data_IF_423594762346
#
_entry.id   IF_423594762346
#
_cell.length_a   1.000
_cell.length_b   1.000
_cell.length_c   1.000
_cell.angle_alpha   90.00
_cell.angle_beta   90.00
_cell.angle_gamma   90.00
#
_symmetry.space_group_name_H-M   'P 1'
#
loop_
_entity.id
_entity.type
_entity.pdbx_description
1 polymer ?
#
# COMPACT_ATOMS: atom_id res chain seq x y z
N UNK A 1 1.15 32.69 -10.41
CA UNK A 1 1.56 31.17 -9.47
C UNK A 1 2.72 31.03 -11.07
N UNK A 2 3.69 30.54 -11.32
CA UNK A 2 4.39 30.16 -12.55
C UNK A 2 4.08 28.65 -12.40
N UNK A 3 3.48 28.14 -13.67
CA UNK A 3 2.75 27.18 -13.82
C UNK A 3 3.90 25.70 -13.31
N UNK A 4 4.99 25.97 -13.91
CA UNK A 4 6.21 24.94 -13.20
C UNK A 4 6.28 24.63 -11.94
N UNK A 5 5.94 25.79 -10.93
CA UNK A 5 5.94 24.80 -9.48
C UNK A 5 4.80 24.48 -8.91
N UNK A 6 3.79 24.00 -9.26
CA UNK A 6 3.08 23.27 -9.14
C UNK A 6 2.85 21.81 -8.20
N UNK A 7 3.92 20.94 -9.13
CA UNK A 7 4.24 20.40 -8.21
C UNK A 7 4.93 19.93 -6.78
N UNK A 8 5.54 21.07 -6.61
CA UNK A 8 6.36 21.28 -5.49
C UNK A 8 5.29 21.59 -4.31
N UNK A 9 4.32 22.63 -5.02
CA UNK A 9 3.51 23.19 -3.67
C UNK A 9 2.26 22.09 -3.51
N UNK A 10 1.72 21.30 -4.41
CA UNK A 10 0.37 20.84 -3.68
C UNK A 10 0.86 19.86 -3.00
N UNK A 11 1.95 18.69 -2.84
CA UNK A 11 2.48 18.19 -1.90
C UNK A 11 2.64 19.14 -0.06
N UNK A 12 2.94 19.99 -0.53
CA UNK A 12 3.36 21.12 0.93
C UNK A 12 1.89 21.61 2.18
N UNK A 13 0.78 21.60 1.08
CA UNK A 13 -0.61 21.99 1.71
C UNK A 13 -0.53 20.79 2.76
N UNK A 14 -0.96 19.78 2.16
CA UNK A 14 -1.54 18.94 3.22
C UNK A 14 -0.02 18.83 4.40
N UNK A 15 1.03 18.18 4.10
CA UNK A 15 2.14 18.59 4.92
C UNK A 15 1.98 19.17 6.01
N UNK A 16 1.89 20.80 5.69
CA UNK A 16 2.42 21.89 6.45
C UNK A 16 0.57 21.56 7.92
N UNK A 17 -0.56 21.62 6.81
CA UNK A 17 -1.42 21.16 7.61
C UNK A 17 -1.74 20.27 8.28
N UNK A 18 -1.19 19.18 8.29
CA UNK A 18 -0.53 17.75 9.03
C UNK A 18 0.42 17.92 10.29
N UNK A 19 1.11 19.22 9.99
CA UNK A 19 2.47 19.56 11.09
C UNK A 19 1.76 20.01 12.42
N UNK A 20 0.97 21.44 11.62
CA UNK A 20 0.38 21.92 12.38
C UNK A 20 -0.87 21.52 13.39
N UNK A 21 -1.81 20.77 12.50
CA UNK A 21 -2.85 19.82 13.43
C UNK A 21 -1.73 18.70 14.44
N UNK A 22 -0.70 18.45 14.31
CA UNK A 22 -0.01 17.66 15.35
C UNK A 22 0.28 18.65 17.05
N UNK A 23 0.28 19.56 16.08
CA UNK A 23 0.74 20.85 17.56
C UNK A 23 -0.68 21.77 18.12
N UNK A 24 -1.74 21.44 17.02
CA UNK A 24 -2.97 22.76 17.39
C UNK A 24 -4.11 21.36 18.73
N UNK A 25 -4.99 22.46 19.43
CA UNK A 25 -5.44 21.70 19.97
C UNK A 25 -7.30 22.03 19.03
N UNK A 26 -7.12 22.81 18.06
CA UNK A 26 -8.36 22.32 17.17
C UNK A 26 -9.00 21.10 17.28
N UNK A 27 -10.67 21.41 17.11
CA UNK A 27 -11.60 20.21 17.03
C UNK A 27 -11.31 18.83 15.99
N UNK A 28 -11.71 17.88 15.99
CA UNK A 28 -11.54 16.71 15.47
C UNK A 28 -13.06 16.67 14.27
N UNK A 29 -13.92 16.99 14.08
CA UNK A 29 -14.71 17.46 12.99
C UNK A 29 -14.49 18.45 12.13
N UNK A 30 -13.38 19.72 12.50
CA UNK A 30 -13.22 20.55 11.59
C UNK A 30 -11.76 20.21 10.51
N UNK A 31 -10.60 19.45 11.35
CA UNK A 31 -9.95 18.96 10.95
C UNK A 31 -10.44 17.81 9.71
N UNK A 32 -10.92 16.94 9.79
CA UNK A 32 -11.92 16.37 9.18
C UNK A 32 -12.24 16.74 8.08
N UNK A 33 -13.57 17.94 8.41
CA UNK A 33 -13.77 18.59 7.14
C UNK A 33 -12.82 19.18 5.94
N UNK A 34 -11.98 19.92 6.89
CA UNK A 34 -10.57 20.81 6.28
C UNK A 34 -9.67 19.64 5.24
N UNK A 35 -9.51 18.82 5.57
CA UNK A 35 -8.87 17.31 5.38
C UNK A 35 -9.34 16.55 3.78
N UNK A 36 -10.75 16.78 4.14
CA UNK A 36 -11.48 16.15 3.46
C UNK A 36 -11.55 16.95 1.70
N UNK A 37 -11.99 18.26 2.36
CA UNK A 37 -11.85 19.59 1.23
C UNK A 37 -10.56 19.76 0.55
N UNK A 38 -9.08 19.31 1.37
CA UNK A 38 -7.81 19.67 0.66
C UNK A 38 -7.94 18.74 -0.25
N UNK A 39 -7.72 17.30 0.20
CA UNK A 39 -7.58 16.09 -0.98
C UNK A 39 -8.88 16.25 -1.86
N UNK A 40 -9.72 17.05 -1.98
CA UNK A 40 -11.09 17.11 -2.54
C UNK A 40 -10.46 18.13 -4.04
N UNK A 41 -10.15 19.41 -3.12
CA UNK A 41 -8.97 20.01 -3.87
C UNK A 41 -7.62 19.49 -4.59
N UNK A 42 -7.10 18.81 -4.15
CA UNK A 42 -6.02 18.48 -4.66
C UNK A 42 -6.44 17.82 -6.04
N UNK A 43 -7.73 16.62 -5.80
CA UNK A 43 -7.95 15.92 -6.74
C UNK A 43 -8.53 16.70 -8.35
N UNK A 44 -9.06 17.82 -8.05
CA UNK A 44 -9.44 18.13 -9.20
C UNK A 44 -8.38 19.09 -9.90
N UNK A 45 -7.75 19.65 -8.70
CA UNK A 45 -6.27 20.09 -9.38
C UNK A 45 -5.54 19.50 -10.13
N UNK A 46 -5.33 17.94 -9.71
CA UNK A 46 -4.62 17.25 -10.97
C UNK A 46 -5.32 17.06 -12.01
N UNK A 47 -6.69 16.69 -12.00
CA UNK A 47 -7.38 16.78 -13.29
C UNK A 47 -7.09 17.76 -14.24
N UNK A 48 -7.42 19.09 -13.69
CA UNK A 48 -6.48 20.44 -14.34
C UNK A 48 -5.34 20.40 -14.84
N UNK A 49 -4.56 19.80 -13.98
CA UNK A 49 -3.22 19.93 -13.99
C UNK A 49 -2.76 18.84 -15.27
N UNK A 50 -3.57 17.66 -15.35
CA UNK A 50 -3.28 16.91 -16.38
C UNK A 50 -3.72 17.26 -17.97
N UNK A 51 -4.55 18.49 -17.86
CA UNK A 51 -4.82 19.01 -19.33
C UNK A 51 -3.62 20.52 -19.81
N UNK A 52 -3.31 20.60 -18.70
CA UNK A 52 -2.24 21.87 -18.80
C UNK A 52 -0.86 21.27 -18.66
N UNK A 53 -0.59 20.14 -18.17
CA UNK A 53 0.85 19.91 -18.39
C UNK A 53 1.25 18.27 -18.67
N UNK A 54 2.20 17.91 -19.70
CA UNK A 54 2.03 16.71 -19.83
C UNK A 54 3.14 16.29 -19.12
N UNK A 55 2.02 15.22 -17.74
CA UNK A 55 2.48 14.39 -16.86
C UNK A 55 2.80 13.34 -17.17
N UNK A 56 3.39 12.36 -17.02
CA UNK A 56 3.35 10.67 -16.84
C UNK A 56 2.13 10.16 -16.42
N UNK A 57 1.05 9.74 -17.07
CA UNK A 57 -0.20 9.24 -16.87
C UNK A 57 0.04 7.81 -15.92
N UNK A 58 1.24 7.69 -15.49
CA UNK A 58 1.71 6.66 -14.68
C UNK A 58 1.37 7.19 -13.19
N UNK A 59 2.26 8.40 -13.23
CA UNK A 59 2.70 9.08 -12.07
C UNK A 59 1.15 9.60 -11.52
N UNK A 60 0.17 10.09 -12.49
CA UNK A 60 -1.22 10.67 -12.15
C UNK A 60 -2.48 9.63 -11.69
N UNK A 61 -1.46 8.07 -11.90
CA UNK A 61 -2.50 7.57 -11.46
C UNK A 61 -2.40 7.05 -9.98
N UNK A 62 -0.82 6.69 -9.91
CA UNK A 62 -0.36 6.51 -8.50
C UNK A 62 -0.95 7.16 -7.12
N UNK A 63 -0.62 8.79 -7.78
CA UNK A 63 -1.11 10.07 -6.87
C UNK A 63 -2.28 9.69 -6.80
N UNK A 64 -3.40 9.59 -7.72
CA UNK A 64 -4.84 9.59 -7.60
C UNK A 64 -5.56 8.21 -6.71
N UNK A 65 -4.25 7.30 -6.70
CA UNK A 65 -4.56 6.10 -5.81
C UNK A 65 -4.39 6.56 -4.34
N UNK A 66 -3.37 7.17 -3.88
CA UNK A 66 -2.95 8.28 -2.47
C UNK A 66 -4.01 8.61 -2.26
N UNK A 67 -4.68 9.70 -3.37
CA UNK A 67 -5.45 10.69 -3.07
C UNK A 67 -6.80 9.90 -2.37
N UNK A 68 -6.96 8.82 -3.36
CA UNK A 68 -8.33 8.06 -2.99
C UNK A 68 -8.24 7.35 -1.68
N UNK A 69 -7.14 6.77 -1.62
CA UNK A 69 -6.67 6.12 -0.01
C UNK A 69 -7.15 6.97 1.14
N UNK A 70 -6.62 8.04 0.93
CA UNK A 70 -6.19 9.22 1.91
C UNK A 70 -7.70 9.54 2.70
N UNK A 71 -8.62 9.87 1.59
CA UNK A 71 -9.93 10.43 1.25
C UNK A 71 -10.68 9.55 2.19
N UNK A 72 -10.89 8.02 1.67
CA UNK A 72 -11.66 6.96 2.88
C UNK A 72 -10.99 6.65 4.25
N UNK A 73 -9.97 6.75 4.36
CA UNK A 73 -9.51 6.50 5.73
C UNK A 73 -9.42 7.89 6.52
N UNK A 74 -9.58 9.35 5.98
CA UNK A 74 -10.09 10.47 6.59
C UNK A 74 -11.64 10.28 6.57
N UNK A 75 -12.37 9.84 5.15
CA UNK A 75 -13.96 9.83 5.75
C UNK A 75 -14.59 8.33 6.74
N UNK A 76 -13.75 7.42 6.61
CA UNK A 76 -14.03 6.31 7.70
C UNK A 76 -13.98 6.82 9.03
N UNK A 77 -12.61 7.08 9.31
CA UNK A 77 -12.26 7.51 10.71
C UNK A 77 -13.25 8.11 11.69
N UNK A 78 -13.14 7.39 12.95
CA UNK A 78 -14.50 8.25 14.07
C UNK A 78 -13.91 8.94 14.95
N UNK A 79 -14.68 9.85 15.32
CA UNK A 79 -14.39 11.19 16.10
C UNK A 79 -13.94 10.40 17.75
N UNK A 80 -12.91 9.91 18.07
CA UNK A 80 -12.29 9.21 18.90
C UNK A 80 -11.06 10.54 19.60
N UNK A 81 -10.73 10.44 20.66
CA UNK A 81 -9.53 11.18 21.48
C UNK A 81 -8.12 10.68 20.65
N UNK A 82 -8.13 9.79 19.46
CA UNK A 82 -6.82 9.67 19.64
C UNK A 82 -6.59 10.21 17.40
N UNK A 83 -8.37 10.52 16.98
CA UNK A 83 -8.90 10.41 16.10
C UNK A 83 -7.97 11.85 15.17
N UNK A 84 -7.49 12.87 15.91
CA UNK A 84 -6.57 14.23 15.78
C UNK A 84 -5.27 13.88 15.66
N UNK A 85 -4.73 12.88 16.27
CA UNK A 85 -3.44 12.23 16.02
C UNK A 85 -3.10 11.78 14.30
N UNK A 86 -4.43 10.87 14.17
CA UNK A 86 -4.44 10.35 13.42
C UNK A 86 -4.69 11.11 12.21
N UNK A 87 -5.67 11.66 11.94
CA UNK A 87 -5.69 12.89 11.12
C UNK A 87 -4.13 14.24 10.27
N UNK A 88 -3.81 14.10 11.93
CA UNK A 88 -2.23 14.80 11.48
C UNK A 88 -1.30 13.90 10.73
N UNK A 89 -1.23 12.89 10.80
CA UNK A 89 -0.55 11.43 10.14
C UNK A 89 -0.69 11.34 8.87
N UNK A 90 -2.12 11.42 8.18
CA UNK A 90 -2.97 11.24 7.18
C UNK A 90 -2.30 12.25 6.33
N UNK A 91 -2.56 13.29 6.85
CA UNK A 91 -2.26 14.57 6.27
C UNK A 91 -0.63 14.60 5.71
N UNK A 92 0.23 14.38 6.99
CA UNK A 92 2.49 14.30 6.68
C UNK A 92 2.00 13.22 5.89
N UNK A 93 1.30 12.31 6.13
CA UNK A 93 1.96 10.76 5.30
C UNK A 93 1.44 11.25 3.57
N UNK A 94 0.49 12.00 3.12
CA UNK A 94 -0.31 12.58 2.17
C UNK A 94 0.70 13.56 1.56
N UNK A 95 0.90 14.41 2.10
CA UNK A 95 2.23 15.78 1.27
C UNK A 95 3.42 14.87 1.50
N UNK A 96 3.93 14.31 2.46
CA UNK A 96 5.32 13.43 1.98
C UNK A 96 5.40 12.93 0.67
N UNK A 97 4.34 11.52 0.94
CA UNK A 97 4.07 10.53 -0.44
C UNK A 97 3.57 11.16 -1.82
N UNK A 98 2.59 12.52 -1.49
CA UNK A 98 2.89 13.21 -2.89
C UNK A 98 4.10 13.73 -3.51
N UNK A 99 4.84 14.13 -2.44
CA UNK A 99 6.19 15.11 -2.61
C UNK A 99 7.04 14.25 -3.15
N UNK A 100 6.99 12.88 -2.49
CA UNK A 100 7.91 11.94 -3.54
C UNK A 100 6.88 11.59 -4.87
N UNK A 101 6.11 11.55 -5.32
CA UNK A 101 5.83 11.31 -6.55
C UNK A 101 5.68 12.28 -7.66
N UNK A 102 5.22 13.71 -7.14
CA UNK A 102 5.09 14.81 -8.34
C UNK A 102 6.36 15.39 -8.31
N UNK A 103 7.29 15.32 -7.70
CA UNK A 103 8.76 16.28 -7.71
C UNK A 103 9.64 15.21 -7.91
N UNK A 104 10.64 15.36 -9.27
CA UNK A 104 11.64 14.56 -9.88
C UNK A 104 13.00 15.32 -9.06
N UNK A 105 13.87 14.45 -9.15
CA UNK A 105 15.54 14.41 -8.73
C UNK A 105 15.54 14.74 -7.17
N UNK A 106 15.99 15.83 -7.09
CA UNK A 106 16.35 16.18 -5.44
C UNK A 106 15.29 16.19 -4.11
N UNK A 107 14.28 17.07 -5.20
CA UNK A 107 13.12 17.24 -4.42
C UNK A 107 12.34 16.34 -3.61
N UNK A 108 12.35 15.23 -4.72
CA UNK A 108 11.87 14.21 -4.55
C UNK A 108 11.95 13.13 -3.31
N UNK A 109 13.72 13.18 -3.92
CA UNK A 109 14.70 12.44 -2.50
C UNK A 109 14.69 13.22 -1.23
N UNK A 110 14.18 14.14 -1.09
CA UNK A 110 14.05 15.07 0.19
C UNK A 110 12.37 14.86 0.67
N UNK A 111 11.58 14.61 -0.34
CA UNK A 111 10.25 14.14 0.65
C UNK A 111 10.50 12.88 1.06
N UNK A 112 11.06 12.02 0.36
CA UNK A 112 11.56 10.68 0.64
C UNK A 112 12.22 10.10 1.78
N UNK A 113 12.84 10.69 2.43
CA UNK A 113 14.06 11.25 3.17
C UNK A 113 12.89 11.48 4.47
N UNK A 114 11.89 12.54 4.23
CA UNK A 114 10.96 13.29 5.05
C UNK A 114 9.99 12.01 6.02
N UNK A 115 9.89 11.40 4.83
CA UNK A 115 8.96 10.09 5.04
C UNK A 115 9.94 8.78 5.79
N UNK A 116 10.89 8.14 5.19
CA UNK A 116 11.71 7.66 5.99
C UNK A 116 12.15 7.96 7.32
N UNK A 117 12.08 9.49 7.72
CA UNK A 117 12.18 10.13 8.87
C UNK A 117 11.24 9.61 9.61
N UNK A 118 10.08 10.25 9.12
CA UNK A 118 8.83 10.45 9.56
C UNK A 118 8.46 9.06 10.36
N UNK A 119 9.01 8.01 9.31
CA UNK A 119 8.51 6.53 9.96
C UNK A 119 9.70 6.17 11.14
N UNK A 120 11.01 6.34 11.30
CA UNK A 120 11.89 6.17 12.25
C UNK A 120 11.72 6.51 13.14
N UNK A 121 10.67 7.91 13.41
CA UNK A 121 10.43 9.04 14.24
C UNK A 121 9.00 8.48 15.03
N UNK A 122 8.41 8.22 14.47
CA UNK A 122 7.31 6.82 15.00
C UNK A 122 7.77 5.88 15.52
N UNK A 123 8.53 5.30 14.84
CA UNK A 123 9.06 3.91 15.62
C UNK A 123 9.84 3.60 16.84
N UNK A 124 10.47 4.91 16.73
CA UNK A 124 11.47 5.16 18.50
C UNK A 124 10.93 5.63 19.21
N UNK A 125 9.09 6.21 19.14
CA UNK A 125 8.55 6.77 20.21
C UNK A 125 8.03 5.71 20.95
N UNK A 126 7.88 4.31 20.15
CA UNK A 126 7.45 3.12 20.76
C UNK A 126 8.73 2.64 22.31
N UNK A 127 8.19 2.55 22.99
CA UNK A 127 9.11 2.54 24.62
C UNK A 127 9.68 1.03 24.44
N UNK A 128 9.28 0.04 23.53
CA UNK A 128 9.72 -1.22 23.26
C UNK A 128 11.18 -1.42 22.16
N UNK A 129 12.45 -1.02 22.60
CA UNK A 129 13.45 -0.99 21.85
C UNK A 129 14.46 -2.36 21.86
N UNK A 130 13.58 -3.32 20.98
CA UNK A 130 13.87 -4.74 20.70
C UNK A 130 14.91 -4.63 19.77
N UNK A 131 15.70 -5.89 19.33
CA UNK A 131 17.06 -6.01 19.07
C UNK A 131 15.95 -6.07 17.00
N UNK A 132 15.25 -6.66 17.10
CA UNK A 132 14.32 -6.17 15.56
C UNK A 132 14.00 -4.94 15.61
N UNK A 133 13.59 -3.61 15.90
CA UNK A 133 13.38 -2.70 15.94
C UNK A 133 14.63 -1.96 15.88
N UNK A 134 15.60 -2.11 16.26
CA UNK A 134 17.07 -1.57 16.06
C UNK A 134 17.81 -1.83 14.22
N UNK A 135 17.57 -3.43 14.10
CA UNK A 135 17.22 -3.68 12.92
C UNK A 135 16.67 -2.42 11.38
N UNK A 136 15.45 -2.17 12.08
CA UNK A 136 14.78 -2.28 11.24
C UNK A 136 15.55 -0.60 10.78
N UNK A 137 15.40 0.11 12.16
CA UNK A 137 16.07 1.69 12.04
C UNK A 137 17.49 1.44 11.40
N UNK A 138 18.37 0.94 11.65
CA UNK A 138 19.29 0.84 10.51
C UNK A 138 19.41 0.48 9.05
N UNK A 139 18.24 -0.22 8.54
CA UNK A 139 17.43 0.07 7.04
C UNK A 139 17.12 0.96 6.93
N UNK A 140 16.07 1.80 7.78
CA UNK A 140 15.42 3.39 7.62
C UNK A 140 16.86 4.01 7.42
N UNK A 141 17.65 4.35 8.46
CA UNK A 141 19.05 4.96 8.06
C UNK A 141 19.71 4.42 6.84
N UNK A 142 19.69 3.35 6.73
CA UNK A 142 20.42 3.04 5.57
C UNK A 142 19.67 3.41 3.60
N UNK A 143 18.42 3.52 3.94
CA UNK A 143 17.89 4.05 2.92
C UNK A 143 17.79 5.57 3.02
N UNK A 144 17.73 6.23 3.90
CA UNK A 144 17.91 7.62 3.57
C UNK A 144 19.11 7.46 3.55
N UNK A 145 20.12 7.63 3.70
CA UNK A 145 21.68 7.58 3.37
C UNK A 145 21.94 7.07 1.46
N UNK A 146 21.41 6.05 0.89
CA UNK A 146 21.41 5.29 -0.25
C UNK A 146 20.35 6.85 -0.99
N UNK A 147 19.31 7.21 -0.55
CA UNK A 147 18.68 7.87 -1.30
C UNK A 147 19.18 9.32 -1.71
N UNK A 148 19.90 9.74 -0.30
CA UNK A 148 20.65 11.23 -0.64
C UNK A 148 21.94 11.05 -1.73
N UNK A 149 22.48 10.07 -1.40
CA UNK A 149 24.14 9.83 -1.78
C UNK A 149 23.92 9.67 -3.36
N UNK A 150 22.64 9.17 -3.83
CA UNK A 150 22.03 8.46 -5.30
C UNK A 150 22.61 9.58 -6.14
N UNK A 151 22.08 10.54 -5.84
CA UNK A 151 21.89 12.21 -6.60
C UNK A 151 23.45 12.54 -7.13
N UNK A 152 24.71 12.11 -6.36
CA UNK A 152 26.14 12.67 -6.59
C UNK A 152 26.84 10.86 -7.15
N UNK A 153 25.58 10.23 -7.93
CA UNK A 153 26.73 8.76 -8.00
C UNK A 153 26.71 8.74 -9.54
N UNK A 154 27.16 7.94 -9.92
CA UNK A 154 27.06 7.26 -11.42
C UNK A 154 25.69 6.66 -11.39
N UNK A 155 25.60 6.34 -12.89
CA UNK A 155 24.08 5.27 -13.32
C UNK A 155 23.91 3.73 -12.49
N UNK A 156 24.99 3.37 -12.51
CA UNK A 156 25.34 2.11 -11.06
C UNK A 156 24.65 2.01 -10.07
N UNK A 157 25.21 3.23 -9.79
CA UNK A 157 25.07 3.01 -7.75
C UNK A 157 23.65 3.86 -7.89
N UNK A 158 23.06 4.75 -8.67
CA UNK A 158 22.02 5.23 -9.07
C UNK A 158 20.84 3.91 -9.14
N UNK A 159 21.21 2.67 -10.29
CA UNK A 159 20.08 1.72 -10.30
C UNK A 159 20.35 0.71 -8.72
N UNK A 160 21.29 0.77 -8.42
CA UNK A 160 21.51 0.07 -6.73
C UNK A 160 20.52 0.76 -5.73
N UNK A 161 20.94 2.10 -5.59
CA UNK A 161 20.08 2.64 -4.42
C UNK A 161 19.00 2.43 -4.99
N UNK A 162 18.31 3.21 -6.11
CA UNK A 162 16.97 2.96 -6.68
C UNK A 162 16.04 1.34 -6.28
N UNK A 163 16.49 0.26 -6.60
CA UNK A 163 16.76 -1.08 -6.40
C UNK A 163 16.54 -1.68 -4.93
N UNK A 164 17.25 -0.68 -3.76
CA UNK A 164 17.58 -0.79 -2.67
C UNK A 164 15.89 -0.33 -2.46
N UNK A 165 16.12 1.26 -2.53
CA UNK A 165 14.76 1.37 -2.16
C UNK A 165 12.95 0.94 -2.82
N UNK A 166 13.17 0.28 -4.25
CA UNK A 166 12.28 -0.68 -4.64
C UNK A 166 11.82 -1.69 -3.60
N UNK A 167 12.68 -2.38 -3.55
CA UNK A 167 12.75 -3.22 -2.66
C UNK A 167 12.26 -3.25 -1.25
N UNK A 168 12.65 -1.67 -0.46
CA UNK A 168 11.98 -1.32 0.70
C UNK A 168 10.79 -1.06 0.53
N UNK A 169 9.77 -0.23 -0.56
CA UNK A 169 8.53 -0.10 -0.64
C UNK A 169 7.83 -0.58 -1.44
N UNK A 170 8.21 -1.51 -2.29
CA UNK A 170 7.58 -2.67 -3.05
C UNK A 170 8.05 -4.28 -2.03
N UNK A 171 7.49 -4.20 -0.70
CA UNK A 171 8.34 -5.19 -0.17
C UNK A 171 8.71 -6.94 -0.41
N UNK A 172 9.57 -7.52 -0.20
CA UNK A 172 9.84 -8.13 -0.65
C UNK A 172 10.92 -8.86 0.48
N UNK A 173 11.30 -10.71 1.01
CA UNK A 173 11.60 -10.58 2.20
C UNK A 173 13.45 -11.17 1.09
N UNK A 174 14.11 -10.47 2.19
CA UNK A 174 14.38 -9.79 3.43
C UNK A 174 14.21 -8.47 3.93
N UNK A 175 13.74 -7.50 2.92
CA UNK A 175 13.89 -6.00 2.96
C UNK A 175 12.32 -5.58 3.68
N UNK A 176 11.29 -6.39 3.77
CA UNK A 176 10.12 -5.99 4.08
C UNK A 176 9.92 -5.84 5.76
N UNK A 177 10.85 -5.81 6.59
CA UNK A 177 10.68 -5.79 7.99
C UNK A 177 10.24 -4.07 7.95
N UNK A 178 10.67 -2.78 7.52
CA UNK A 178 10.07 -1.26 7.86
C UNK A 178 8.79 -1.12 7.49
N UNK A 179 8.36 -2.28 6.42
CA UNK A 179 6.86 -2.15 5.91
C UNK A 179 5.71 -2.72 6.93
N UNK A 180 6.30 -4.09 7.47
CA UNK A 180 5.54 -4.78 8.49
C UNK A 180 5.04 -4.13 9.64
N UNK A 181 6.31 -3.38 10.41
CA UNK A 181 6.45 -2.63 11.40
C UNK A 181 5.38 -1.91 11.25
N UNK A 182 5.33 -1.05 10.01
CA UNK A 182 4.83 0.16 10.30
C UNK A 182 3.96 0.17 10.05
N UNK A 183 2.41 -0.72 9.15
CA UNK A 183 1.17 -1.79 9.04
C UNK A 183 1.00 -2.31 10.74
N UNK A 184 1.48 -2.61 11.69
CA UNK A 184 1.49 -3.27 12.69
C UNK A 184 1.33 -1.84 14.03
N UNK A 185 2.50 -0.82 13.95
CA UNK A 185 2.06 -0.21 14.98
C UNK A 185 1.13 1.25 14.20
N UNK A 186 0.60 1.03 12.96
CA UNK A 186 -0.11 1.98 12.62
C UNK A 186 -1.33 2.03 13.47
N UNK A 187 -2.20 3.04 13.59
CA UNK A 187 -3.66 2.94 14.08
C UNK A 187 -4.53 2.82 13.54
N UNK A 188 -5.80 2.28 13.50
CA UNK A 188 -6.90 2.47 13.14
C UNK A 188 -6.93 2.64 11.36
N UNK A 189 -7.22 3.71 10.78
CA UNK A 189 -7.48 3.67 9.46
C UNK A 189 -5.94 4.57 9.10
N UNK A 190 -5.36 4.85 9.46
CA UNK A 190 -3.87 4.54 9.29
C UNK A 190 -3.60 3.55 8.39
N UNK A 191 -3.48 2.27 9.09
CA UNK A 191 -3.01 1.24 8.57
C UNK A 191 -2.91 0.89 6.66
N UNK A 192 -4.37 1.28 6.64
CA UNK A 192 -4.75 0.97 5.02
C UNK A 192 -3.88 2.11 4.28
N UNK A 193 -4.12 3.36 5.25
CA UNK A 193 -3.34 4.46 4.11
C UNK A 193 -1.83 4.22 3.98
N UNK A 194 -1.07 3.64 4.96
CA UNK A 194 0.58 3.44 4.82
C UNK A 194 0.13 2.21 3.96
N UNK A 195 -0.54 1.16 3.77
CA UNK A 195 0.22 -0.21 2.69
C UNK A 195 -0.17 0.61 1.33
N UNK A 196 -1.20 1.61 0.74
CA UNK A 196 -1.29 2.19 -0.01
C UNK A 196 0.02 3.00 -0.54
N UNK A 197 0.41 4.27 0.53
CA UNK A 197 1.28 5.17 -0.14
C UNK A 197 2.70 4.51 -0.28
N UNK A 198 3.02 3.14 0.59
CA UNK A 198 3.85 2.31 0.58
C UNK A 198 4.26 1.72 -0.67
N UNK A 199 3.11 1.09 -1.39
CA UNK A 199 3.20 0.35 -2.30
C UNK A 199 3.46 1.01 -3.55
N UNK A 200 2.62 2.76 -3.40
CA UNK A 200 2.54 3.46 -4.86
C UNK A 200 4.22 4.07 -4.94
N UNK A 201 4.90 4.26 -3.71
CA UNK A 201 5.95 4.73 -3.76
C UNK A 201 7.20 3.70 -4.36
N UNK A 202 7.06 2.50 -3.65
CA UNK A 202 7.58 1.35 -4.72
C UNK A 202 7.35 0.77 -5.87
N UNK A 203 5.90 1.29 -6.41
CA UNK A 203 6.08 1.07 -7.99
C UNK A 203 6.18 2.44 -8.61
N UNK A 204 6.51 3.93 -8.13
CA UNK A 204 7.27 4.60 -8.75
C UNK A 204 9.07 4.32 -8.97
N UNK A 205 9.59 3.68 -7.76
CA UNK A 205 10.85 3.70 -7.80
C UNK A 205 11.00 2.28 -9.05
N UNK A 206 10.39 1.48 -8.61
CA UNK A 206 10.24 0.31 -9.76
C UNK A 206 10.58 0.54 -11.24
N UNK A 207 9.02 1.45 -11.76
CA UNK A 207 9.42 1.94 -12.53
C UNK A 207 10.48 2.97 -13.44
N UNK A 208 11.22 3.90 -12.30
CA UNK A 208 12.26 4.64 -13.01
C UNK A 208 13.33 3.72 -12.71
N UNK A 209 13.50 2.61 -11.99
CA UNK A 209 15.08 1.82 -12.61
C UNK A 209 14.69 0.95 -13.60
N UNK A 210 13.13 0.32 -14.32
CA UNK A 210 13.03 -0.79 -14.64
C UNK A 210 13.91 -0.74 -15.85
N UNK A 211 14.48 -0.04 -16.37
CA UNK A 211 14.59 -0.11 -17.91
C UNK A 211 16.28 0.07 -18.03
N UNK A 212 16.56 0.14 -16.50
CA UNK A 212 18.27 -0.33 -16.22
C UNK A 212 18.58 -1.98 -15.64
N UNK A 213 17.93 -2.45 -15.34
CA UNK A 213 17.57 -3.89 -14.94
C UNK A 213 17.91 -4.58 -15.76
N UNK A 214 18.69 -5.30 -15.33
CA UNK A 214 19.25 -6.46 -16.96
C UNK A 214 19.05 -8.02 -16.69
N UNK A 215 18.93 -8.62 -17.58
CA UNK A 215 17.61 -9.93 -17.51
C UNK A 215 18.58 -10.64 -16.32
N UNK A 216 20.01 -10.78 -16.11
CA UNK A 216 20.26 -11.64 -14.97
C UNK A 216 20.10 -11.31 -13.40
N UNK A 217 19.89 -9.61 -13.36
CA UNK A 217 19.15 -9.42 -12.19
C UNK A 217 17.47 -9.37 -12.32
N UNK A 218 16.63 -9.08 -13.05
CA UNK A 218 15.25 -9.87 -13.09
C UNK A 218 15.13 -11.36 -12.59
N UNK A 219 16.23 -12.38 -13.25
CA UNK A 219 15.86 -13.46 -12.67
C UNK A 219 16.32 -13.57 -11.38
N UNK A 220 17.33 -13.07 -11.20
CA UNK A 220 17.84 -13.32 -9.09
C UNK A 220 16.56 -12.82 -8.57
N UNK A 221 15.68 -11.48 -9.06
CA UNK A 221 14.67 -11.14 -8.56
C UNK A 221 13.45 -11.83 -8.18
N UNK A 222 13.02 -12.46 -9.83
CA UNK A 222 12.19 -13.64 -9.75
C UNK A 222 12.38 -14.88 -8.68
N UNK A 223 13.41 -15.25 -8.90
CA UNK A 223 13.72 -16.49 -7.42
C UNK A 223 13.66 -16.37 -6.34
N UNK A 224 13.99 -14.46 -6.15
CA UNK A 224 13.97 -14.34 -4.61
C UNK A 224 12.52 -13.96 -4.35
N UNK A 225 11.84 -13.48 -5.31
CA UNK A 225 10.06 -13.50 -4.80
C UNK A 225 9.37 -14.64 -5.48
N UNK A 226 9.77 -15.82 -5.69
CA UNK A 226 9.29 -17.44 -5.21
C UNK A 226 9.57 -17.32 -3.93
N UNK A 227 10.66 -17.25 -3.25
CA UNK A 227 10.87 -17.30 -1.90
C UNK A 227 10.08 -16.71 -0.80
N UNK A 228 10.16 -15.28 -1.33
CA UNK A 228 9.36 -14.15 -0.79
C UNK A 228 7.84 -14.88 -0.50
N UNK A 229 7.25 -15.08 -1.78
CA UNK A 229 5.67 -15.92 -1.87
C UNK A 229 5.66 -16.88 -0.61
N UNK A 230 6.46 -17.80 -1.27
CA UNK A 230 6.62 -18.89 0.29
C UNK A 230 6.67 -18.64 1.85
N UNK A 231 7.73 -17.35 2.04
CA UNK A 231 8.22 -17.42 3.42
C UNK A 231 6.55 -16.74 3.73
N UNK A 232 6.30 -15.40 2.64
CA UNK A 232 5.28 -14.47 3.20
C UNK A 232 3.38 -15.07 3.31
N UNK A 233 3.65 -16.56 2.51
CA UNK A 233 1.97 -17.10 2.68
C UNK A 233 2.30 -18.00 4.11
N UNK A 234 3.09 -18.74 4.54
CA UNK A 234 3.50 -19.33 5.66
C UNK A 234 3.50 -18.22 6.82
N UNK A 235 4.03 -16.92 6.78
CA UNK A 235 3.80 -16.05 7.74
C UNK A 235 2.73 -15.88 8.12
N UNK A 236 1.84 -15.55 6.80
CA UNK A 236 0.33 -14.91 6.94
C UNK A 236 -0.72 -15.88 7.51
N UNK A 237 -0.30 -17.56 7.53
CA UNK A 237 -1.26 -19.03 7.84
C UNK A 237 -0.76 -18.94 9.11
N UNK A 238 -0.30 -18.34 9.67
CA UNK A 238 0.67 -17.91 11.14
C UNK A 238 -0.10 -17.26 11.88
N UNK A 239 -0.69 -15.86 11.11
CA UNK A 239 -0.61 -14.82 11.66
C UNK A 239 -2.25 -14.57 12.52
N UNK A 240 -2.11 -14.29 13.72
CA UNK A 240 -3.22 -13.78 14.72
C UNK A 240 -3.84 -12.26 14.57
N UNK A 241 -2.98 -11.54 14.62
CA UNK A 241 -2.85 -10.20 14.58
C UNK A 241 -3.51 -9.62 13.17
N UNK A 242 -4.63 -8.99 12.73
CA UNK A 242 -5.47 -8.63 11.71
C UNK A 242 -4.14 -7.83 11.12
N UNK A 243 -3.33 -6.93 11.31
CA UNK A 243 -2.52 -5.37 10.68
C UNK A 243 -0.88 -6.40 10.06
N UNK A 244 -0.90 -7.58 11.00
CA UNK A 244 0.52 -8.57 10.56
C UNK A 244 -0.20 -9.56 9.64
N UNK A 245 -1.18 -9.81 9.61
CA UNK A 245 -1.55 -10.65 8.51
C UNK A 245 -1.99 -10.07 7.11
N UNK A 246 -2.32 -8.95 7.13
CA UNK A 246 -2.47 -8.38 5.92
C UNK A 246 -1.06 -7.77 5.64
N UNK A 247 0.08 -7.42 6.46
CA UNK A 247 1.09 -7.05 6.30
C UNK A 247 2.09 -8.12 5.85
N UNK A 248 1.53 -9.64 6.12
CA UNK A 248 2.37 -10.78 5.22
C UNK A 248 1.10 -10.82 4.07
N UNK A 249 0.03 -10.83 3.79
CA UNK A 249 -0.84 -10.97 2.38
C UNK A 249 -0.36 -10.36 1.62
N UNK A 250 0.14 -8.93 2.15
CA UNK A 250 0.66 -7.62 1.32
C UNK A 250 2.02 -8.09 0.62
N UNK A 251 2.99 -8.70 1.11
CA UNK A 251 4.38 -9.39 1.26
C UNK A 251 4.32 -10.27 0.07
N UNK A 252 3.40 -11.34 0.19
CA UNK A 252 2.81 -12.77 -0.58
C UNK A 252 2.50 -12.26 -2.37
N UNK A 253 1.36 -11.34 -2.15
CA UNK A 253 1.10 -10.87 -3.36
C UNK A 253 2.37 -9.87 -4.16
N UNK A 254 3.20 -8.73 -3.34
CA UNK A 254 4.25 -8.06 -4.11
C UNK A 254 5.12 -8.91 -5.15
N UNK A 255 5.18 -10.00 -4.28
CA UNK A 255 6.20 -11.01 -5.22
C UNK A 255 5.54 -11.27 -6.50
N UNK A 256 4.22 -11.84 -6.98
CA UNK A 256 3.95 -11.20 -8.13
C UNK A 256 4.56 -9.95 -8.88
N UNK A 257 4.91 -8.57 -8.71
CA UNK A 257 5.21 -7.62 -9.16
C UNK A 257 6.57 -7.91 -9.95
N UNK A 258 7.72 -8.80 -8.54
CA UNK A 258 8.58 -8.61 -9.33
C UNK A 258 9.10 -10.24 -9.87
N UNK A 259 8.46 -11.09 -9.77
CA UNK A 259 8.34 -12.27 -10.12
C UNK A 259 8.04 -12.67 -12.37
N UNK A 260 7.37 -11.42 -12.48
CA UNK A 260 6.18 -10.72 -13.64
C UNK A 260 7.23 -9.77 -14.04
N UNK A 261 8.09 -9.08 -13.90
CA UNK A 261 9.27 -7.98 -14.74
C UNK A 261 9.83 -8.55 -16.14
N UNK A 262 10.32 -9.79 -15.43
CA UNK A 262 11.01 -11.01 -17.13
C UNK A 262 9.96 -11.25 -18.05
N UNK A 263 8.53 -11.20 -17.86
CA UNK A 263 7.50 -12.18 -18.52
C UNK A 263 6.87 -11.26 -18.94
N UNK A 264 6.33 -9.50 -18.84
CA UNK A 264 5.68 -8.83 -18.92
C UNK A 264 6.59 -7.83 -19.85
N UNK A 265 6.23 -7.52 -21.02
CA UNK A 265 6.80 -5.91 -21.48
C UNK A 265 6.57 -4.88 -20.93
N UNK A 266 6.96 -3.83 -20.67
CA UNK A 266 6.21 -2.50 -20.11
C UNK A 266 5.63 -2.58 -18.85
N UNK A 267 6.87 -2.53 -17.64
CA UNK A 267 5.96 -2.28 -16.09
C UNK A 267 4.95 -1.12 -16.13
N UNK A 268 4.95 -0.39 -16.67
CA UNK A 268 4.09 0.77 -16.77
C UNK A 268 2.50 -0.06 -17.32
N UNK A 269 2.32 -0.15 -18.13
CA UNK A 269 1.42 -0.92 -18.52
C UNK A 269 0.68 -1.83 -17.78
N UNK A 270 1.37 -3.03 -17.16
CA UNK A 270 0.81 -3.98 -16.43
C UNK A 270 1.40 -3.84 -14.96
N UNK A 271 2.09 -3.39 -14.57
CA UNK A 271 2.83 -3.25 -13.19
C UNK A 271 2.27 -2.45 -12.19
N UNK A 272 1.99 -0.92 -13.08
CA UNK A 272 1.58 0.02 -12.45
C UNK A 272 -0.03 -0.43 -11.95
N UNK A 273 -0.82 -0.73 -12.99
CA UNK A 273 -2.08 -0.91 -12.84
C UNK A 273 -2.63 -1.92 -11.53
N UNK A 274 -1.69 -2.88 -11.59
CA UNK A 274 -2.01 -4.24 -10.98
C UNK A 274 -1.61 -3.95 -9.71
N UNK A 275 -0.39 -3.12 -9.49
CA UNK A 275 0.24 -3.05 -8.05
C UNK A 275 -1.11 -1.75 -7.40
N UNK A 276 -1.34 -1.16 -8.14
CA UNK A 276 -2.68 -0.35 -7.62
C UNK A 276 -4.05 -0.85 -7.21
N UNK A 277 -3.89 -1.91 -8.20
CA UNK A 277 -5.43 -3.10 -7.52
C UNK A 277 -5.13 -3.21 -6.02
N UNK A 278 -3.75 -3.94 -6.25
CA UNK A 278 -3.41 -4.70 -5.15
C UNK A 278 -2.97 -3.99 -4.18
N UNK A 279 -2.76 -2.57 -3.74
CA UNK A 279 -2.72 -2.00 -2.87
C UNK A 279 -4.26 -1.62 -2.14
N UNK A 280 -5.07 -1.22 -3.17
CA UNK A 280 -6.39 -0.77 -3.12
C UNK A 280 -6.96 -2.00 -2.36
N UNK A 281 -6.50 -3.26 -3.08
CA UNK A 281 -7.72 -4.31 -2.26
C UNK A 281 -7.28 -4.38 -0.78
N UNK A 282 -6.00 -4.77 -0.65
CA UNK A 282 -5.27 -5.12 0.48
C UNK A 282 -5.69 -4.25 1.82
N UNK A 283 -5.38 -2.92 1.21
CA UNK A 283 -5.70 -1.40 1.80
C UNK A 283 -6.85 -1.66 2.29
N UNK A 284 -8.07 -1.98 1.49
CA UNK A 284 -9.56 -1.75 1.55
C UNK A 284 -9.34 -2.92 2.57
N UNK A 285 -9.11 -4.09 2.72
CA UNK A 285 -8.87 -5.29 3.80
C UNK A 285 -8.54 -4.74 5.20
N UNK A 286 -7.34 -4.30 5.14
CA UNK A 286 -7.19 -3.30 6.39
C UNK A 286 -8.28 -2.10 6.85
N UNK A 287 -8.82 -1.62 6.04
CA UNK A 287 -9.49 -0.59 6.36
C UNK A 287 -10.96 -1.21 7.07
N UNK A 288 -11.35 -2.15 6.45
CA UNK A 288 -12.41 -3.62 6.95
C UNK A 288 -12.09 -3.82 8.58
N UNK A 289 -10.83 -4.00 8.81
CA UNK A 289 -10.48 -4.98 9.90
C UNK A 289 -9.94 -3.38 11.06
N UNK A 290 -10.06 -2.21 10.50
CA UNK A 290 -10.44 -0.95 11.36
C UNK A 290 -11.37 -0.80 11.75
N UNK A 291 -12.80 -0.99 11.04
CA UNK A 291 -13.60 -0.51 11.75
C UNK A 291 -14.38 -1.42 12.66
N UNK A 292 -13.83 -2.82 12.84
CA UNK A 292 -14.06 -3.69 13.99
C UNK A 292 -13.06 -3.58 14.65
N UNK A 293 -11.57 -3.01 15.05
CA UNK A 293 -10.89 -2.77 15.91
C UNK A 293 -11.44 -1.13 16.56
N UNK A 294 -12.21 -0.32 16.09
CA UNK A 294 -12.13 0.82 16.27
C UNK A 294 -13.59 0.79 17.15
N UNK A 295 -14.55 -0.47 16.37
CA UNK A 295 -15.64 -0.59 17.31
C UNK A 295 -15.62 -1.37 18.55
N UNK A 296 -14.61 -2.60 18.37
CA UNK A 296 -14.64 -3.60 19.49
C UNK A 296 -13.21 -3.66 20.17
N UNK A 297 -12.41 -3.03 19.41
CA UNK A 297 -10.78 -2.46 20.40
C UNK A 297 -10.27 -4.56 19.81
N UNK A 298 -10.71 -5.30 19.19
CA UNK A 298 -10.18 -6.39 18.55
C UNK A 298 -9.53 -6.89 17.48
N UNK A 299 -7.89 -6.24 17.67
CA UNK A 299 -7.55 -6.48 16.72
C UNK A 299 -6.75 -8.23 15.67
N UNK A 300 -7.34 -8.97 17.15
CA UNK A 300 -6.97 -10.24 16.19
C UNK A 300 -7.90 -11.20 15.96
N UNK A 301 -7.95 -11.94 14.81
CA UNK A 301 -8.43 -12.95 13.82
C UNK A 301 -9.13 -13.82 14.59
N UNK A 302 -10.33 -14.06 14.82
CA UNK A 302 -11.27 -15.52 15.75
C UNK A 302 -11.78 -15.28 16.83
N UNK A 303 -11.57 -13.59 17.08
CA UNK A 303 -11.61 -13.12 17.99
C UNK A 303 -13.16 -13.44 18.29
N UNK A 304 -14.00 -12.73 16.69
CA UNK A 304 -15.24 -12.17 16.50
C UNK A 304 -15.15 -12.80 15.38
N UNK A 305 -15.73 -13.98 15.38
CA UNK A 305 -16.46 -14.87 14.37
C UNK A 305 -17.61 -14.70 13.96
N UNK A 306 -18.83 -15.20 13.02
CA UNK A 306 -19.57 -15.21 12.37
C UNK A 306 -20.30 -13.49 12.23
N UNK A 307 -19.30 -13.21 11.66
CA UNK A 307 -19.88 -11.69 11.17
C UNK A 307 -20.38 -11.54 10.14
N UNK A 308 -20.80 -12.47 9.59
CA UNK A 308 -21.93 -12.62 7.85
C UNK A 308 -23.02 -11.86 8.44
N UNK A 309 -23.39 -13.19 10.03
CA UNK A 309 -24.65 -13.00 10.50
C UNK A 309 -24.93 -11.75 11.23
N UNK A 310 -24.43 -11.06 11.93
CA UNK A 310 -24.63 -10.11 12.78
C UNK A 310 -24.16 -8.53 11.95
N UNK A 311 -23.67 -8.59 11.62
CA UNK A 311 -23.09 -7.35 10.59
C UNK A 311 -22.65 -7.90 9.20
N UNK A 312 -24.08 -8.24 7.91
CA UNK A 312 -24.19 -8.70 6.82
C UNK A 312 -23.55 -7.76 6.05
N UNK A 313 -23.45 -6.39 6.18
CA UNK A 313 -23.00 -5.76 5.50
C UNK A 313 -20.94 -5.66 5.51
N UNK A 314 -20.70 -5.61 6.91
CA UNK A 314 -18.93 -5.96 6.96
C UNK A 314 -18.79 -7.28 6.24
N UNK A 315 -19.36 -8.08 6.93
CA UNK A 315 -19.37 -9.65 6.12
C UNK A 315 -19.55 -9.67 4.48
N UNK A 316 -20.17 -8.90 3.80
CA UNK A 316 -20.21 -8.77 2.30
C UNK A 316 -19.51 -8.23 2.22
N UNK A 317 -18.61 -7.16 2.69
CA UNK A 317 -17.24 -7.02 2.12
C UNK A 317 -16.40 -7.65 2.61
N UNK A 318 -15.88 -8.11 3.62
CA UNK A 318 -14.42 -8.39 3.81
C UNK A 318 -14.68 -9.91 3.00
N UNK A 319 -15.86 -10.45 2.34
CA UNK A 319 -15.97 -12.03 1.31
C UNK A 319 -15.56 -11.18 0.35
N UNK A 320 -16.12 -9.91 -0.31
CA UNK A 320 -16.01 -9.72 -1.43
C UNK A 320 -14.11 -9.14 -1.62
N UNK A 321 -13.82 -8.25 -0.76
CA UNK A 321 -12.45 -7.69 -0.69
C UNK A 321 -11.20 -9.11 -0.80
N UNK A 322 -11.59 -10.36 -0.23
CA UNK A 322 -10.72 -11.39 -0.25
C UNK A 322 -11.46 -11.98 -1.78
N UNK A 323 -12.77 -12.19 -2.10
CA UNK A 323 -12.87 -12.89 -3.78
C UNK A 323 -11.62 -11.73 -4.50
N UNK A 324 -11.88 -10.80 -4.54
CA UNK A 324 -10.98 -9.98 -5.33
C UNK A 324 -9.03 -10.19 -4.96
N UNK A 325 -8.64 -10.45 -3.68
CA UNK A 325 -7.76 -10.57 -3.65
C UNK A 325 -7.22 -11.60 -4.19
N UNK A 326 -8.32 -13.45 -3.54
CA UNK A 326 -7.85 -14.76 -4.22
C UNK A 326 -7.47 -14.08 -5.78
N UNK A 327 -8.27 -13.54 -6.70
CA UNK A 327 -8.53 -13.14 -8.35
C UNK A 327 -7.36 -12.58 -8.20
N UNK A 328 -6.26 -11.73 -7.67
CA UNK A 328 -5.45 -10.54 -7.72
C UNK A 328 -4.38 -11.48 -8.63
N UNK A 329 -3.69 -12.72 -8.58
CA UNK A 329 -2.50 -13.51 -9.50
C UNK A 329 -3.40 -13.80 -10.82
N UNK A 330 -4.56 -13.51 -11.56
CA UNK A 330 -5.21 -13.31 -12.73
C UNK A 330 -5.22 -12.23 -13.74
N UNK A 331 -5.21 -11.20 -12.20
CA UNK A 331 -4.96 -9.34 -13.46
C UNK A 331 -3.56 -9.39 -14.17
N UNK A 332 -2.62 -9.33 -13.18
CA UNK A 332 -1.25 -9.07 -14.58
C UNK A 332 -1.42 -10.54 -15.39
N UNK A 333 -1.84 -11.48 -15.18
CA UNK A 333 -2.32 -12.42 -17.02
C UNK A 333 -3.28 -11.61 -17.70
N UNK A 334 -4.47 -11.17 -17.05
CA UNK A 334 -4.97 -10.69 -17.98
C UNK A 334 -4.55 -9.08 -18.55
N UNK A 335 -4.17 -8.01 -18.13
CA UNK A 335 -3.41 -6.95 -18.49
C UNK A 335 -2.27 -7.30 -18.98
N UNK A 336 -1.18 -7.95 -18.99
CA UNK A 336 0.08 -8.56 -19.43
C UNK A 336 0.07 -9.34 -20.49
N UNK A 337 -0.64 -10.14 -20.84
CA UNK A 337 -1.10 -11.39 -21.97
C UNK A 337 -1.73 -9.96 -22.75
N UNK A 338 -2.30 -9.08 -22.98
CA UNK A 338 -2.74 -7.73 -23.93
C UNK A 338 -1.42 -7.40 -24.45
N UNK A 339 0.10 -7.50 -24.51
CA UNK A 339 0.95 -6.89 -24.60
C UNK A 339 2.30 -8.09 -25.24
N UNK A 340 1.64 -9.48 -24.93
CA UNK A 340 2.79 -10.50 -25.42
C UNK A 340 3.10 -10.64 -26.80
N UNK A 341 3.90 -10.74 -27.20
CA UNK A 341 4.19 -11.21 -28.31
C UNK A 341 4.29 -13.22 -27.84
N UNK A 342 3.94 -13.64 -29.42
CA UNK A 342 3.47 -14.75 -28.84
C UNK A 342 5.00 -15.45 -28.32
N UNK A 343 5.05 -16.51 -27.17
CA UNK A 343 5.70 -16.92 -26.62
C UNK A 343 5.86 -18.21 -26.89
N UNK A 344 7.21 -18.67 -27.26
CA UNK A 344 7.52 -20.16 -27.47
C UNK A 344 7.42 -21.42 -26.22
N UNK A 345 6.45 -22.06 -26.03
CA UNK A 345 6.01 -23.05 -25.20
C UNK A 345 7.20 -23.74 -24.21
N UNK A 346 8.01 -23.55 -24.49
CA UNK A 346 9.49 -24.25 -24.27
C UNK A 346 10.43 -23.48 -22.96
N UNK A 347 10.26 -22.26 -22.51
CA UNK A 347 10.76 -21.71 -21.80
C UNK A 347 11.11 -21.55 -20.80
N UNK A 348 11.79 -21.52 -20.03
CA UNK A 348 12.26 -21.90 -18.46
C UNK A 348 11.32 -20.63 -17.36
N UNK A 349 11.35 -19.90 -18.18
CA UNK A 349 10.73 -18.41 -17.86
C UNK A 349 8.76 -18.48 -17.48
N UNK A 350 8.29 -19.50 -18.84
CA UNK A 350 6.96 -19.77 -18.45
C UNK A 350 6.77 -20.71 -17.28
N UNK A 351 7.68 -22.03 -16.81
CA UNK A 351 8.30 -22.29 -15.37
C UNK A 351 7.98 -21.49 -14.27
N UNK A 352 8.97 -20.74 -14.28
CA UNK A 352 8.97 -19.65 -12.97
C UNK A 352 7.82 -18.82 -12.95
N UNK A 353 7.43 -18.50 -14.25
CA UNK A 353 5.64 -17.96 -13.75
C UNK A 353 4.87 -18.61 -13.45
N UNK A 354 4.82 -19.70 -13.36
CA UNK A 354 3.40 -20.74 -13.09
C UNK A 354 3.39 -21.14 -12.26
N UNK A 355 4.63 -21.23 -11.87
CA UNK A 355 5.28 -21.74 -10.25
C UNK A 355 4.99 -20.80 -9.29
N UNK A 356 5.49 -19.58 -9.58
CA UNK A 356 4.92 -18.06 -8.68
C UNK A 356 3.51 -18.02 -8.51
N UNK A 357 2.88 -17.81 -9.47
CA UNK A 357 1.49 -18.01 -9.71
C UNK A 357 0.39 -19.22 -8.89
N UNK A 358 1.38 -20.10 -9.32
CA UNK A 358 0.51 -21.27 -8.20
C UNK A 358 0.69 -20.84 -6.41
N UNK A 359 2.50 -20.53 -6.35
CA UNK A 359 2.65 -20.33 -4.28
C UNK A 359 2.00 -19.34 -4.39
N UNK A 360 1.26 -18.26 -5.00
CA UNK A 360 0.59 -16.86 -4.53
C UNK A 360 -0.72 -17.22 -4.25
N UNK A 361 -1.28 -18.18 -5.31
CA UNK A 361 -2.95 -18.45 -5.33
C UNK A 361 -3.04 -19.76 -3.91
N UNK A 362 -2.17 -20.59 -4.46
CA UNK A 362 -2.73 -21.36 -3.47
C UNK A 362 -2.13 -21.22 -1.83
N UNK A 363 -1.03 -20.30 -1.69
CA UNK A 363 -1.10 -19.63 -0.54
C UNK A 363 -2.00 -18.90 0.07
N UNK A 364 -2.56 -17.99 -0.92
CA UNK A 364 -3.46 -17.02 -0.72
C UNK A 364 -4.86 -17.88 -0.49
N UNK A 365 -5.32 -18.33 -1.19
CA UNK A 365 -6.05 -19.38 -1.33
C UNK A 365 -6.40 -20.00 0.50
N UNK A 366 -5.54 -20.38 0.92
CA UNK A 366 -5.61 -21.13 2.01
C UNK A 366 -5.54 -19.67 3.38
N UNK A 367 -4.55 -19.10 3.72
CA UNK A 367 -4.68 -18.01 4.40
C UNK A 367 -5.83 -17.31 4.42
N UNK A 368 -6.38 -16.74 3.19
CA UNK A 368 -7.57 -15.88 3.43
C UNK A 368 -8.71 -16.91 3.33
N UNK A 369 -8.94 -18.18 2.85
CA UNK A 369 -10.05 -19.15 3.39
C UNK A 369 -10.50 -19.35 5.07
N UNK A 370 -9.08 -19.71 5.15
CA UNK A 370 -9.10 -19.61 6.95
C UNK A 370 -9.14 -18.67 7.97
N UNK A 371 -8.85 -17.18 7.34
CA UNK A 371 -9.38 -16.06 8.00
C UNK A 371 -10.93 -15.75 7.53
N UNK A 372 -11.57 -16.39 6.42
CA UNK A 372 -12.75 -15.79 6.79
C UNK A 372 -13.29 -16.45 7.72
N UNK A 373 -13.08 -18.06 7.63
CA UNK A 373 -13.82 -18.96 8.86
C UNK A 373 -13.50 -18.76 10.14
N UNK A 374 -12.46 -17.83 10.56
CA UNK A 374 -12.23 -17.66 11.47
C UNK A 374 -13.22 -15.73 11.60
N UNK A 375 -13.88 -15.57 10.79
CA UNK A 375 -14.33 -14.03 10.92
C UNK A 375 -16.00 -13.60 9.98
N UNK A 376 -15.55 -14.41 9.19
CA UNK A 376 -16.93 -13.99 8.51
C UNK A 376 -17.76 -15.03 9.30
N UNK A 377 -17.40 -16.28 9.11
CA UNK A 377 -18.03 -17.20 9.35
C UNK A 377 -17.75 -18.02 10.84
N UNK A 378 -18.87 -18.88 10.96
CA UNK A 378 -19.17 -19.32 12.28
C UNK A 378 -20.24 -18.70 13.36
N UNK A 379 -20.21 -19.55 14.44
CA UNK A 379 -21.52 -18.90 15.68
C UNK A 379 -20.49 -17.75 16.23
N UNK A 380 -21.75 -16.47 15.86
CA UNK A 380 -21.42 -15.22 16.41
C UNK A 380 -21.25 -14.99 17.59
N UNK A 381 -20.98 -14.03 18.59
CA UNK A 381 -20.91 -14.21 20.23
C UNK A 381 -22.08 -13.61 20.78
N UNK A 382 -22.89 -14.06 21.43
CA UNK A 382 -23.87 -13.74 21.96
C UNK A 382 -24.12 -12.29 23.07
N UNK A 383 -22.10 -12.41 23.77
CA UNK A 383 -22.19 -11.81 24.61
C UNK A 383 -21.93 -10.31 24.25
N UNK A 384 -21.67 -9.65 22.67
CA UNK A 384 -21.42 -8.31 22.27
C UNK A 384 -22.44 -7.85 21.80
N UNK A 385 -22.59 -6.33 21.80
CA UNK A 385 -23.82 -5.65 20.63
C UNK A 385 -23.40 -5.81 19.37
N UNK A 386 -24.00 -5.56 18.80
CA UNK A 386 -23.41 -5.50 17.00
C UNK A 386 -24.10 -4.55 16.79
N UNK A 387 -22.77 -3.55 15.75
CA UNK A 387 -23.24 -2.48 15.26
C UNK A 387 -22.70 -2.60 13.50
N UNK A 388 -23.82 -2.72 12.65
CA UNK A 388 -23.21 -3.14 11.07
C UNK A 388 -22.70 -1.64 10.50
N UNK A 389 -22.18 -1.85 9.32
CA UNK A 389 -21.38 -0.57 8.83
C UNK A 389 -22.17 0.36 8.55
N UNK A 390 -21.84 1.61 8.89
CA UNK A 390 -22.71 2.83 8.59
C UNK A 390 -22.56 3.42 6.74
N UNK A 391 -23.27 4.70 6.02
CA UNK A 391 -22.93 4.46 5.00
C UNK A 391 -21.99 5.12 4.67
N UNK A 392 -21.07 6.21 5.74
CA UNK A 392 -19.83 6.22 5.27
C UNK A 392 -18.92 4.96 5.04
N UNK A 393 -18.86 4.54 5.38
CA UNK A 393 -18.02 3.20 5.70
C UNK A 393 -18.12 2.55 4.39
N UNK A 394 -19.60 1.78 3.78
CA UNK A 394 -19.77 1.41 2.91
C UNK A 394 -19.32 2.02 1.36
N UNK A 395 -19.39 3.42 1.66
CA UNK A 395 -18.88 4.70 0.55
C UNK A 395 -17.37 4.35 0.23
N UNK A 396 -16.62 4.45 1.41
CA UNK A 396 -15.30 4.02 1.30
C UNK A 396 -14.79 2.83 0.95
N UNK A 397 -15.45 1.75 1.24
CA UNK A 397 -15.04 0.76 0.81
C UNK A 397 -15.33 -0.04 -0.57
N UNK A 398 -16.55 0.59 -0.83
CA UNK A 398 -17.14 0.50 -2.26
C UNK A 398 -16.45 1.59 -3.54
N UNK A 399 -16.04 2.45 -2.94
CA UNK A 399 -15.25 2.80 -3.71
C UNK A 399 -13.56 2.42 -4.24
N UNK A 400 -13.35 2.26 -2.87
CA UNK A 400 -11.70 1.16 -2.81
C UNK A 400 -12.18 0.17 -4.22
N UNK A 401 -12.46 -0.55 -4.19
CA UNK A 401 -13.46 -1.75 -4.64
C UNK A 401 -13.45 -1.93 -6.29
N UNK A 402 -14.28 -0.49 -6.60
CA UNK A 402 -14.34 0.25 -8.02
C UNK A 402 -12.99 0.85 -8.05
N UNK A 403 -12.61 1.50 -8.13
CA UNK A 403 -11.22 1.84 -8.04
C UNK A 403 -10.10 0.70 -8.31
N UNK A 404 -9.96 -0.19 -7.55
CA UNK A 404 -9.42 -1.21 -7.59
C UNK A 404 -9.40 -2.20 -8.69
N UNK A 405 -11.31 -1.88 -9.11
CA UNK A 405 -11.75 -2.85 -11.03
C UNK A 405 -11.40 -1.80 -11.83
N UNK A 406 -11.39 -0.52 -11.76
CA UNK A 406 -11.18 -0.17 -12.86
C UNK A 406 -9.75 -0.17 -13.05
N UNK A 407 -8.79 0.44 -12.26
CA UNK A 407 -7.08 -0.21 -12.09
C UNK A 407 -7.06 -1.36 -13.11
N UNK A 408 -7.41 -2.81 -12.66
CA UNK A 408 -7.38 -4.11 -13.17
C UNK A 408 -7.57 -5.07 -14.18
N UNK A 409 -8.88 -3.26 -15.18
CA UNK A 409 -9.46 -4.67 -15.98
C UNK A 409 -9.15 -2.77 -17.40
N UNK A 410 -9.49 -1.52 -17.08
CA UNK A 410 -9.19 -0.90 -18.02
C UNK A 410 -7.82 0.18 -18.44
N UNK A 411 -6.76 -0.28 -17.95
CA UNK A 411 -5.62 0.26 -18.55
C UNK A 411 -5.44 -0.81 -19.04
#
# INVERSE_FOLDING_TARGET
MNINNMPFILPLIPLILGIIWKFSNSSSTIRKGIGLAVIGALAGGLIYVRFAIEMDPSVLFLVSAILLSGFCSLLSQEDSQQAPNIYASIMIVLGLGLGVLLNEAILGRVFLCGLLGYIATSLNREQQKTFRTKIILLHIVFAITLSLTSIFMGETSQMLAGLFLALTFLPMAPFHLPFVKTIKDAKETLSSFWIVVWLMIGLDQLKNIYSFLTDEILFILSLLAILSAIYASLVALGQKVNSLFVASATLAHSALIWGLLQVFPSFSKWGIPFGITLALVIGGLSLAFSFVQIRYGCKTIGNLPGLLSTMPRLGVVIVLLVCFALFLPIFPAYLGLGVMPTIETKDVGVVMTSLLFSVVWLGGSWYFVKMLHQTAFGEARTDIPYSDLGPKEVFSISVLILAATYSGIIF
#
